data_IF_977555154975
#
_entry.id   IF_977555154975
#
_cell.length_a   1.000
_cell.length_b   1.000
_cell.length_c   1.000
_cell.angle_alpha   90.00
_cell.angle_beta   90.00
_cell.angle_gamma   90.00
#
_symmetry.space_group_name_H-M   'P 1'
#
loop_
_entity.id
_entity.type
_entity.pdbx_description
1 polymer ?
#
# COMPACT_ATOMS: atom_id res chain seq x y z
N UNK A 1 5.98 4.67 26.72
CA UNK A 1 4.68 5.31 26.89
C UNK A 1 5.37 6.77 26.52
N UNK A 2 4.27 7.67 25.67
CA UNK A 2 4.31 8.53 24.86
C UNK A 2 2.71 8.93 24.80
N UNK A 3 1.99 9.48 25.60
CA UNK A 3 0.84 10.18 25.35
C UNK A 3 1.05 11.02 24.20
N UNK A 4 0.32 11.56 23.56
CA UNK A 4 -0.96 12.49 22.40
C UNK A 4 -1.25 13.23 23.19
N UNK A 5 -0.82 14.85 23.62
CA UNK A 5 -1.41 15.49 24.23
C UNK A 5 -2.45 16.04 23.16
N UNK A 6 -3.41 16.07 22.79
CA UNK A 6 -4.43 17.11 22.16
C UNK A 6 -4.08 18.59 22.94
N UNK A 7 -3.95 19.39 21.95
CA UNK A 7 -4.13 20.58 22.15
C UNK A 7 -5.12 20.93 21.32
N UNK A 8 -6.58 21.30 22.22
CA UNK A 8 -7.84 22.41 21.53
C UNK A 8 -7.57 23.85 21.35
N UNK A 9 -7.55 23.87 20.06
CA UNK A 9 -7.83 25.14 19.92
C UNK A 9 -9.31 25.32 19.27
N UNK A 10 -10.05 25.77 19.72
CA UNK A 10 -11.76 26.54 20.19
C UNK A 10 -11.64 27.64 18.82
N UNK A 11 -11.75 26.95 17.49
CA UNK A 11 -11.91 28.08 16.52
C UNK A 11 -13.41 28.34 16.28
N UNK A 12 -14.16 29.19 16.16
CA UNK A 12 -15.74 29.78 16.33
C UNK A 12 -16.29 28.67 15.40
N UNK A 13 -17.77 28.02 15.08
CA UNK A 13 -18.16 27.16 14.59
C UNK A 13 -19.38 28.20 14.23
N UNK A 14 -19.10 28.78 12.74
CA UNK A 14 -20.11 29.59 12.30
C UNK A 14 -21.52 28.28 11.74
N UNK A 15 -22.53 28.28 11.27
CA UNK A 15 -23.27 27.19 10.49
C UNK A 15 -23.31 27.28 9.32
N UNK A 16 -22.60 26.91 9.06
CA UNK A 16 -22.43 26.21 7.61
C UNK A 16 -23.88 25.97 6.73
N UNK A 17 -24.53 26.46 6.38
CA UNK A 17 -25.57 25.81 5.90
C UNK A 17 -25.72 24.82 5.00
N UNK A 18 -26.67 23.79 5.23
CA UNK A 18 -26.74 22.61 4.30
C UNK A 18 -26.10 22.66 2.80
N UNK A 19 -25.11 22.47 2.54
CA UNK A 19 -24.27 22.39 0.88
C UNK A 19 -24.90 21.18 0.38
N UNK A 20 -26.12 20.98 -0.43
CA UNK A 20 -26.68 19.86 -1.12
C UNK A 20 -25.64 19.39 -1.71
N UNK A 21 -24.99 18.23 -1.24
CA UNK A 21 -23.74 17.35 -2.16
C UNK A 21 -24.67 17.31 -3.50
N UNK A 22 -24.37 17.98 -4.27
CA UNK A 22 -24.57 17.83 -5.66
C UNK A 22 -23.20 16.77 -6.08
N UNK A 23 -22.29 15.72 -5.49
CA UNK A 23 -22.04 14.84 -5.63
C UNK A 23 -22.12 14.33 -6.77
N UNK A 24 -22.36 14.39 -8.23
CA UNK A 24 -23.33 13.68 -9.08
C UNK A 24 -22.00 11.95 -8.94
N UNK A 25 -23.16 11.13 -9.10
CA UNK A 25 -22.10 9.40 -8.62
C UNK A 25 -21.23 8.80 -10.10
N UNK A 26 -20.09 8.71 -9.49
CA UNK A 26 -19.37 8.42 -10.30
C UNK A 26 -18.99 6.75 -10.68
N UNK A 27 -19.28 6.56 -12.28
CA UNK A 27 -19.35 4.94 -12.69
C UNK A 27 -18.43 4.70 -12.58
N UNK A 28 -18.34 3.26 -11.79
CA UNK A 28 -17.14 2.50 -11.63
C UNK A 28 -17.07 1.74 -12.58
N UNK A 29 -15.40 1.98 -12.68
CA UNK A 29 -15.05 0.77 -13.85
C UNK A 29 -14.67 -0.56 -13.72
N UNK A 30 -14.32 -1.44 -14.44
CA UNK A 30 -14.16 -3.17 -14.43
C UNK A 30 -15.09 -3.76 -13.56
N UNK A 31 -16.42 -3.60 -14.36
CA UNK A 31 -17.57 -4.45 -14.24
C UNK A 31 -18.52 -5.07 -15.75
N UNK A 32 -19.09 -5.99 -15.42
CA UNK A 32 -20.16 -6.58 -16.54
C UNK A 32 -21.45 -6.68 -15.90
N UNK A 33 -22.62 -6.31 -16.62
CA UNK A 33 -23.88 -6.71 -16.20
C UNK A 33 -24.46 -7.64 -16.69
N UNK A 34 -25.19 -8.28 -16.09
CA UNK A 34 -25.77 -9.79 -16.30
C UNK A 34 -27.52 -9.64 -15.90
N UNK A 35 -28.19 -10.78 -16.63
CA UNK A 35 -28.98 -10.99 -16.65
C UNK A 35 -29.74 -10.37 -15.46
N UNK A 36 -31.14 -10.01 -15.19
CA UNK A 36 -31.58 -9.42 -14.16
C UNK A 36 -31.52 -8.08 -13.48
N UNK A 37 -30.77 -7.33 -14.35
CA UNK A 37 -30.50 -5.98 -13.63
C UNK A 37 -29.14 -6.02 -12.78
N UNK A 38 -28.71 -7.64 -12.49
CA UNK A 38 -27.31 -7.61 -11.74
C UNK A 38 -26.40 -7.27 -12.04
N UNK A 39 -25.16 -7.09 -11.72
CA UNK A 39 -23.52 -7.20 -12.32
C UNK A 39 -22.46 -7.97 -11.25
N UNK A 40 -21.50 -8.28 -12.66
CA UNK A 40 -20.09 -8.66 -12.03
C UNK A 40 -19.14 -7.86 -11.62
N UNK A 41 -19.08 -7.64 -10.32
CA UNK A 41 -17.67 -6.45 -10.55
C UNK A 41 -16.22 -7.68 -10.95
N UNK A 42 -15.48 -7.16 -11.62
CA UNK A 42 -14.16 -7.66 -12.29
C UNK A 42 -13.10 -6.66 -11.96
N UNK A 43 -12.61 -5.57 -10.61
CA UNK A 43 -11.69 -5.12 -10.35
C UNK A 43 -10.67 -6.11 -9.41
N UNK A 44 -11.81 -6.76 -8.66
CA UNK A 44 -10.64 -7.44 -7.65
C UNK A 44 -11.16 -9.01 -7.95
N UNK A 45 -10.05 -10.01 -7.24
CA UNK A 45 -10.41 -11.50 -7.27
C UNK A 45 -11.16 -12.16 -6.90
N UNK A 46 -12.27 -11.35 -5.85
CA UNK A 46 -13.55 -11.30 -5.15
C UNK A 46 -14.78 -11.92 -6.36
N UNK A 47 -15.06 -11.08 -7.11
CA UNK A 47 -15.44 -11.08 -8.66
C UNK A 47 -17.32 -11.06 -8.22
N UNK A 48 -17.81 -10.18 -7.39
CA UNK A 48 -18.85 -9.46 -6.63
C UNK A 48 -19.68 -10.24 -7.66
N UNK A 49 -20.78 -10.69 -7.33
CA UNK A 49 -22.38 -10.48 -8.38
C UNK A 49 -23.32 -9.87 -7.21
N UNK A 50 -23.98 -8.55 -7.58
CA UNK A 50 -24.65 -7.67 -6.87
C UNK A 50 -25.87 -7.65 -7.59
N UNK A 51 -27.00 -7.47 -6.84
CA UNK A 51 -28.32 -7.09 -7.47
C UNK A 51 -28.80 -5.65 -7.18
N UNK A 52 -29.52 -5.14 -7.66
CA UNK A 52 -29.79 -3.30 -7.45
C UNK A 52 -29.59 -3.25 -5.86
N UNK A 53 -28.89 -1.67 -5.78
CA UNK A 53 -28.75 -1.41 -4.39
C UNK A 53 -28.05 -2.06 -3.54
N UNK A 54 -27.70 -2.95 -4.21
CA UNK A 54 -26.44 -4.46 -3.44
C UNK A 54 -25.06 -3.59 -3.81
N UNK A 55 -23.93 -3.80 -2.20
CA UNK A 55 -22.81 -3.37 -2.38
C UNK A 55 -21.88 -5.07 -2.52
N UNK A 56 -20.94 -4.50 -3.39
CA UNK A 56 -19.50 -5.47 -3.45
C UNK A 56 -19.32 -5.93 -1.63
N UNK A 57 -18.32 -6.77 -1.91
CA UNK A 57 -17.75 -7.15 -0.07
C UNK A 57 -16.75 -5.87 0.27
N UNK A 58 -16.20 -4.96 -0.96
CA UNK A 58 -15.79 -3.97 0.16
C UNK A 58 -16.49 -2.79 0.81
N UNK A 59 -17.46 -2.69 0.08
CA UNK A 59 -19.03 -1.74 0.59
C UNK A 59 -18.79 -0.64 0.47
N UNK A 60 -17.94 -0.09 -0.65
CA UNK A 60 -17.60 1.24 -1.12
C UNK A 60 -18.00 1.17 -3.07
N UNK A 61 -18.62 0.13 -3.44
CA UNK A 61 -18.93 0.10 -4.86
C UNK A 61 -20.51 -0.78 -4.82
N UNK A 62 -21.48 0.00 -5.47
CA UNK A 62 -23.24 -0.59 -5.26
C UNK A 62 -23.46 -0.35 -6.86
N UNK A 63 -24.44 -1.33 -7.17
CA UNK A 63 -25.52 -1.81 -8.50
C UNK A 63 -26.28 -0.54 -8.31
N UNK A 64 -27.07 0.69 -8.87
CA UNK A 64 -27.97 0.76 -9.34
C UNK A 64 -28.60 0.85 -10.57
N UNK A 65 -29.68 -0.02 -10.33
CA UNK A 65 -30.41 0.08 -11.57
C UNK A 65 -29.71 -0.74 -12.92
N UNK A 66 -28.74 -1.88 -12.44
CA UNK A 66 -27.89 -2.22 -13.60
C UNK A 66 -26.41 -1.75 -13.92
N UNK A 67 -26.36 -0.75 -13.15
CA UNK A 67 -25.02 0.25 -13.74
C UNK A 67 -24.14 0.20 -12.19
N UNK A 68 -22.87 0.07 -12.02
CA UNK A 68 -22.25 0.38 -11.19
C UNK A 68 -21.48 1.35 -10.34
N UNK A 69 -21.10 1.72 -9.35
CA UNK A 69 -21.36 3.03 -9.18
C UNK A 69 -19.86 3.17 -7.40
N UNK A 70 -19.01 4.07 -8.00
CA UNK A 70 -17.73 4.42 -6.60
C UNK A 70 -18.72 5.01 -5.75
N UNK A 71 -19.05 4.51 -4.18
CA UNK A 71 -18.95 5.64 -3.39
C UNK A 71 -18.12 6.45 -2.78
N UNK A 72 -17.27 6.49 -3.11
CA UNK A 72 -15.85 6.72 -2.57
C UNK A 72 -15.07 7.70 -3.39
N UNK A 73 -15.60 7.82 -4.64
CA UNK A 73 -14.80 8.80 -5.55
C UNK A 73 -15.02 10.16 -4.94
N UNK A 74 -13.87 11.43 -4.89
CA UNK A 74 -13.58 12.31 -4.65
C UNK A 74 -13.73 12.22 -2.73
N UNK A 75 -14.02 11.36 -1.92
CA UNK A 75 -14.30 11.22 -0.71
C UNK A 75 -13.18 10.62 0.32
N UNK A 76 -12.24 11.55 0.59
CA UNK A 76 -10.74 10.56 1.14
C UNK A 76 -11.04 11.08 2.46
N UNK A 77 -10.78 9.97 3.20
CA UNK A 77 -11.07 9.80 4.81
C UNK A 77 -10.04 10.04 5.63
N UNK A 78 -8.76 10.04 4.98
CA UNK A 78 -7.24 10.03 5.33
C UNK A 78 -6.79 10.93 4.65
N UNK A 79 -5.43 12.21 4.91
CA UNK A 79 -4.74 13.00 4.37
C UNK A 79 -3.61 13.18 5.17
N UNK A 80 -2.39 12.71 4.58
CA UNK A 80 -1.14 13.01 5.51
C UNK A 80 -0.21 13.24 4.59
N UNK A 81 1.03 14.04 5.01
CA UNK A 81 2.24 14.43 4.14
C UNK A 81 3.67 13.44 5.25
N UNK A 82 3.80 12.60 4.92
CA UNK A 82 4.81 11.75 5.34
C UNK A 82 6.01 11.55 5.01
N UNK A 83 7.60 11.31 5.56
CA UNK A 83 8.43 10.60 4.52
C UNK A 83 8.19 9.60 3.74
N UNK A 84 8.41 9.11 2.70
CA UNK A 84 8.29 8.02 1.35
C UNK A 84 8.89 6.68 2.17
N UNK A 85 9.82 6.52 3.55
CA UNK A 85 10.31 5.47 4.21
C UNK A 85 8.99 5.02 5.11
N UNK A 86 8.18 6.19 5.53
CA UNK A 86 6.63 5.32 5.82
C UNK A 86 6.16 5.03 5.16
N UNK A 87 6.27 4.79 4.02
CA UNK A 87 5.45 4.07 2.87
C UNK A 87 5.89 2.80 2.38
N UNK A 88 6.58 1.94 3.30
CA UNK A 88 7.70 1.72 3.74
C UNK A 88 8.53 1.54 1.85
N UNK A 89 8.68 2.95 1.26
CA UNK A 89 9.89 2.33 -0.12
C UNK A 89 10.89 3.31 0.00
N UNK A 90 11.68 2.22 0.18
CA UNK A 90 13.27 2.41 0.64
C UNK A 90 14.19 2.40 -0.75
N UNK A 91 13.96 2.15 -1.77
CA UNK A 91 14.43 2.52 -3.65
C UNK A 91 13.86 3.32 -3.81
N UNK A 92 12.96 4.13 -3.49
CA UNK A 92 12.17 4.84 -4.31
C UNK A 92 12.31 6.42 -3.50
N UNK A 93 12.90 7.40 -4.04
CA UNK A 93 13.26 8.75 -3.89
C UNK A 93 13.60 8.82 -2.65
N UNK A 94 14.72 8.39 -1.81
CA UNK A 94 14.87 8.23 -0.63
C UNK A 94 15.11 10.09 0.28
N UNK A 95 14.71 9.92 1.44
CA UNK A 95 14.20 11.15 2.02
C UNK A 95 13.33 11.98 1.33
N UNK A 96 12.18 11.62 0.42
CA UNK A 96 11.33 12.72 -0.18
C UNK A 96 10.07 12.51 0.88
N UNK A 97 9.30 13.36 0.67
CA UNK A 97 7.63 14.15 0.97
C UNK A 97 7.00 13.24 0.21
N UNK A 98 5.78 12.33 0.90
CA UNK A 98 4.57 11.58 0.21
C UNK A 98 3.20 12.19 0.47
N UNK A 99 2.40 12.83 -0.21
CA UNK A 99 1.22 13.33 0.31
C UNK A 99 0.39 11.84 0.13
N UNK A 100 -0.15 11.34 1.04
CA UNK A 100 -0.97 10.09 1.15
C UNK A 100 -2.62 10.30 1.29
N UNK A 101 -2.93 9.57 0.22
CA UNK A 101 -4.72 9.62 0.25
C UNK A 101 -4.87 8.09 0.85
N UNK A 102 -6.18 7.84 1.49
CA UNK A 102 -7.14 6.43 1.39
C UNK A 102 -8.42 7.32 1.20
N UNK A 103 -9.30 6.32 0.89
CA UNK A 103 -10.79 6.02 1.49
C UNK A 103 -11.36 5.45 2.51
N UNK A 104 -12.70 4.99 2.76
CA UNK A 104 -13.20 3.80 3.54
C UNK A 104 -12.97 2.55 2.95
N UNK A 105 -12.74 1.21 3.23
CA UNK A 105 -13.17 0.23 2.79
C UNK A 105 -11.71 -0.66 2.44
N UNK A 106 -12.15 -1.84 2.28
CA UNK A 106 -11.07 -2.65 1.65
C UNK A 106 -11.58 -4.18 0.90
N UNK A 107 -10.75 -4.88 0.27
CA UNK A 107 -11.46 -6.08 0.10
C UNK A 107 -11.30 -6.95 0.22
N UNK A 108 -9.89 -7.03 1.39
CA UNK A 108 -9.77 -7.48 2.44
C UNK A 108 -10.14 -7.93 3.65
N UNK A 109 -10.14 -8.63 4.91
CA UNK A 109 -10.29 -8.43 5.81
C UNK A 109 -9.55 -8.58 7.06
N UNK A 110 -8.35 -8.28 6.61
CA UNK A 110 -6.91 -8.58 8.18
C UNK A 110 -7.47 -9.01 9.51
N UNK A 111 -7.21 -9.64 10.00
CA UNK A 111 -7.91 -10.09 11.61
C UNK A 111 -6.59 -8.66 12.41
N UNK A 112 -5.39 -8.39 12.00
CA UNK A 112 -4.65 -7.19 12.41
C UNK A 112 -4.29 -6.39 11.96
N UNK A 113 -5.36 -5.75 11.10
CA UNK A 113 -5.27 -4.48 10.35
C UNK A 113 -5.17 -3.17 11.38
N UNK A 114 -4.33 -2.39 11.18
CA UNK A 114 -3.93 -0.99 12.39
C UNK A 114 -5.11 0.00 11.40
N UNK A 115 -5.37 -0.16 10.46
CA UNK A 115 -5.94 0.98 10.03
C UNK A 115 -7.63 0.34 9.52
N UNK A 116 -7.70 -0.78 10.95
CA UNK A 116 -9.31 -1.09 11.12
C UNK A 116 -10.28 0.17 11.10
N UNK A 117 -10.21 0.56 11.41
CA UNK A 117 -11.06 1.73 11.71
C UNK A 117 -11.76 2.55 10.60
N UNK A 118 -10.88 3.01 9.31
CA UNK A 118 -11.43 2.76 7.88
C UNK A 118 -11.66 1.62 7.20
N UNK A 119 -10.59 1.04 7.22
CA UNK A 119 -10.45 -0.16 6.43
C UNK A 119 -12.22 -0.87 6.31
N UNK A 120 -12.31 -1.02 7.37
CA UNK A 120 -14.14 -1.53 7.92
C UNK A 120 -14.84 -0.71 7.83
N UNK A 121 -14.67 0.38 7.71
CA UNK A 121 -15.99 1.24 7.51
C UNK A 121 -16.28 1.37 6.07
N UNK A 122 -17.28 1.64 6.00
CA UNK A 122 -18.55 1.83 4.98
C UNK A 122 -18.83 3.52 4.76
N UNK A 123 -19.33 3.98 3.45
CA UNK A 123 -19.80 5.16 3.23
C UNK A 123 -20.64 5.76 4.17
N UNK A 124 -21.51 4.80 4.66
CA UNK A 124 -22.56 4.74 5.57
C UNK A 124 -22.47 5.68 7.25
N UNK A 125 -20.70 4.68 7.68
CA UNK A 125 -20.40 5.12 8.33
C UNK A 125 -19.40 6.23 8.53
N UNK A 126 -18.61 6.51 7.52
CA UNK A 126 -17.96 7.69 7.01
C UNK A 126 -18.12 8.72 6.39
N UNK A 127 -18.32 9.79 6.06
CA UNK A 127 -18.13 10.47 4.61
C UNK A 127 -17.97 12.05 4.92
N UNK A 128 -16.62 11.95 4.15
CA UNK A 128 -15.81 13.01 4.26
C UNK A 128 -16.01 13.48 3.00
N UNK A 129 -16.00 15.54 3.31
CA UNK A 129 -15.80 16.29 2.21
C UNK A 129 -15.53 16.15 0.83
N UNK A 130 -16.36 16.64 -0.34
CA UNK A 130 -15.74 16.28 -1.61
C UNK A 130 -14.54 16.93 -1.64
N UNK A 131 -13.39 16.23 -2.12
CA UNK A 131 -12.48 16.97 -2.89
C UNK A 131 -12.33 16.08 -3.99
N UNK A 132 -11.97 16.88 -5.40
CA UNK A 132 -11.90 16.89 -6.57
C UNK A 132 -10.29 16.17 -6.79
N UNK A 133 -9.86 15.15 -8.12
CA UNK A 133 -8.35 15.17 -8.44
C UNK A 133 -7.92 16.27 -8.84
N UNK A 134 -8.19 17.40 -8.81
CA UNK A 134 -7.27 18.51 -9.18
C UNK A 134 -7.27 19.29 -7.70
N UNK A 135 -7.98 19.19 -6.73
CA UNK A 135 -7.62 19.64 -5.14
C UNK A 135 -6.73 18.61 -4.77
N UNK A 136 -6.48 17.55 -4.82
CA UNK A 136 -5.46 16.41 -3.85
C UNK A 136 -4.54 16.68 -4.86
N UNK A 137 -4.11 17.15 -6.23
CA UNK A 137 -3.12 17.34 -6.53
C UNK A 137 -2.08 18.64 -6.12
N UNK A 138 -2.89 19.60 -6.13
CA UNK A 138 -2.96 21.01 -5.94
C UNK A 138 -2.26 21.07 -4.40
N UNK A 139 -3.03 20.33 -3.24
CA UNK A 139 -2.48 20.34 -2.26
C UNK A 139 -0.94 18.70 -1.90
N UNK A 140 -1.07 18.13 -2.73
CA UNK A 140 0.03 17.69 -2.56
C UNK A 140 1.37 18.67 -3.47
N UNK A 141 1.13 19.67 -4.44
CA UNK A 141 2.07 20.20 -4.57
C UNK A 141 2.61 21.50 -3.24
N UNK A 142 1.27 21.49 -3.08
CA UNK A 142 1.74 22.60 -0.86
C UNK A 142 1.94 22.24 -0.23
N UNK A 143 2.14 20.59 -0.10
CA UNK A 143 2.65 20.31 0.98
C UNK A 143 4.09 19.97 0.98
N UNK A 144 4.61 20.16 -0.52
CA UNK A 144 5.84 20.10 -0.82
C UNK A 144 6.51 18.16 -1.05
N UNK A 145 5.43 17.60 -1.70
CA UNK A 145 5.45 16.46 -1.48
C UNK A 145 5.92 15.78 -2.90
N UNK A 146 6.96 14.82 -3.38
CA UNK A 146 7.39 14.73 -4.43
C UNK A 146 6.04 13.68 -5.01
N UNK A 147 5.60 13.25 -4.29
CA UNK A 147 4.70 11.82 -4.78
C UNK A 147 3.70 11.81 -3.85
N UNK A 148 2.10 11.76 -4.71
CA UNK A 148 1.00 11.37 -3.94
C UNK A 148 1.35 9.81 -3.67
N UNK A 149 1.04 9.11 -2.61
CA UNK A 149 0.70 7.92 -2.21
C UNK A 149 -0.56 7.31 -1.71
N UNK A 150 -1.49 6.26 -3.25
CA UNK A 150 -2.67 5.74 -2.35
C UNK A 150 -1.99 4.31 -1.31
N UNK A 151 -2.66 4.77 -0.02
CA UNK A 151 -2.67 3.93 0.98
C UNK A 151 -3.13 3.46 2.15
N UNK A 152 -3.04 3.08 3.71
CA UNK A 152 -4.06 2.91 4.31
C UNK A 152 -4.89 1.96 4.57
N UNK A 153 -5.65 1.72 3.22
CA UNK A 153 -6.92 1.05 3.05
C UNK A 153 -6.17 0.29 1.90
N UNK A 154 -7.08 -0.23 0.94
CA UNK A 154 -6.62 -0.42 -0.38
C UNK A 154 -6.90 0.24 -1.60
N UNK A 155 -6.34 0.74 -1.91
CA UNK A 155 -6.36 1.32 -3.58
C UNK A 155 -6.35 0.77 -4.45
N UNK A 156 -7.03 -0.29 -4.67
CA UNK A 156 -7.64 -1.03 -5.70
C UNK A 156 -9.33 -0.31 -5.39
N UNK A 157 -9.90 -0.35 -4.59
CA UNK A 157 -11.07 0.10 -4.14
C UNK A 157 -12.08 1.07 -4.93
N UNK A 158 -10.41 2.42 -4.68
CA UNK A 158 -10.88 3.45 -5.32
C UNK A 158 -10.47 4.00 -6.23
N UNK A 159 -10.19 2.78 -7.34
CA UNK A 159 -9.00 2.76 -8.12
C UNK A 159 -9.51 4.26 -9.50
N UNK A 160 -11.12 4.36 -9.63
CA UNK A 160 -11.03 5.79 -10.33
C UNK A 160 -10.54 7.08 -9.76
N UNK A 161 -10.96 7.17 -8.65
CA UNK A 161 -10.38 8.40 -7.99
C UNK A 161 -8.70 8.61 -7.74
N UNK A 162 -8.26 7.32 -7.41
CA UNK A 162 -6.86 7.08 -7.91
C UNK A 162 -6.10 7.63 -8.72
N UNK A 163 -6.86 7.12 -10.03
CA UNK A 163 -6.47 6.99 -11.44
C UNK A 163 -6.46 8.66 -11.72
N UNK A 164 -7.32 9.10 -11.26
CA UNK A 164 -7.74 10.50 -11.87
C UNK A 164 -7.03 11.53 -10.82
N UNK A 165 -6.78 11.18 -9.91
CA UNK A 165 -5.59 11.91 -8.73
C UNK A 165 -3.79 11.72 -9.29
N UNK A 166 -4.01 10.18 -9.73
CA UNK A 166 -2.63 9.99 -10.58
C UNK A 166 -2.39 11.04 -12.18
N UNK A 167 -3.39 11.45 -12.83
CA UNK A 167 -3.34 11.72 -13.70
C UNK A 167 -3.29 13.71 -13.18
N UNK A 168 -3.98 13.69 -12.63
CA UNK A 168 -3.60 15.42 -12.34
C UNK A 168 -2.66 15.29 -11.71
N UNK A 169 -2.09 14.84 -10.66
CA UNK A 169 -0.54 14.86 -9.80
C UNK A 169 0.46 14.85 -11.26
N UNK A 170 0.26 13.96 -12.05
CA UNK A 170 1.08 13.92 -13.25
C UNK A 170 1.44 14.99 -13.80
N UNK A 171 0.33 15.83 -14.01
CA UNK A 171 0.21 17.07 -14.74
C UNK A 171 1.02 18.08 -14.17
N UNK A 172 1.14 17.62 -12.63
CA UNK A 172 1.79 19.27 -11.79
C UNK A 172 3.00 18.60 -11.71
N UNK A 173 3.68 17.56 -11.93
CA UNK A 173 5.23 17.02 -12.04
C UNK A 173 5.22 16.57 -10.77
N UNK A 174 3.90 15.64 -9.84
CA UNK A 174 3.55 15.01 -8.96
C UNK A 174 3.36 13.22 -9.51
N UNK A 175 4.38 12.41 -9.03
CA UNK A 175 4.39 10.66 -9.33
C UNK A 175 3.68 10.21 -7.97
N UNK A 176 3.09 9.26 -8.61
CA UNK A 176 2.24 8.69 -7.79
C UNK A 176 2.56 7.03 -7.59
N UNK A 177 2.33 6.69 -6.42
CA UNK A 177 2.78 5.46 -5.66
C UNK A 177 2.17 4.58 -4.33
N UNK A 178 1.65 3.46 -4.86
CA UNK A 178 0.61 2.69 -3.90
C UNK A 178 1.01 1.58 -3.34
N UNK A 179 0.37 1.75 -1.87
CA UNK A 179 0.45 0.73 -1.30
C UNK A 179 -0.95 -0.06 -1.68
N UNK A 180 -0.64 -1.48 -1.72
CA UNK A 180 -1.75 -2.44 -2.13
C UNK A 180 -1.41 -3.73 -1.10
N UNK A 181 -2.48 -4.93 -0.77
CA UNK A 181 -2.03 -6.08 -0.25
C UNK A 181 -2.47 -6.78 -1.73
N UNK A 182 -2.67 -6.24 -2.92
CA UNK A 182 -1.78 -7.23 -4.27
C UNK A 182 -3.30 -7.69 -4.95
N UNK A 183 -4.51 -7.72 -3.51
CA UNK A 183 -5.63 -8.29 -4.23
C UNK A 183 -6.25 -7.92 -5.78
N UNK A 184 -5.83 -7.68 -6.82
CA UNK A 184 -6.33 -6.70 -7.53
C UNK A 184 -6.59 -7.86 -9.09
N UNK A 185 -7.60 -7.63 -9.91
CA UNK A 185 -7.68 -7.95 -10.95
C UNK A 185 -6.34 -8.18 -12.34
N UNK A 186 -6.01 -8.63 -12.94
CA UNK A 186 -5.27 -8.86 -14.32
C UNK A 186 -5.44 -7.51 -15.37
N UNK A 187 -6.65 -6.91 -15.49
CA UNK A 187 -7.34 -6.04 -16.04
C UNK A 187 -6.87 -4.81 -15.60
N UNK A 188 -7.47 -4.93 -14.07
CA UNK A 188 -7.42 -3.20 -13.38
C UNK A 188 -5.67 -2.86 -13.06
N UNK A 189 -4.86 -4.05 -13.04
CA UNK A 189 -3.57 -4.20 -12.61
C UNK A 189 -2.76 -3.70 -13.89
N UNK A 190 -3.15 -4.52 -14.93
CA UNK A 190 -2.72 -3.59 -16.14
C UNK A 190 -3.06 -1.69 -16.17
N UNK A 191 -4.16 -1.85 -15.86
CA UNK A 191 -4.69 -0.36 -16.39
C UNK A 191 -4.08 0.77 -15.42
N UNK A 192 -3.44 -0.29 -14.25
CA UNK A 192 -2.44 0.49 -13.55
C UNK A 192 -1.44 1.11 -13.73
N UNK A 193 -0.74 0.07 -14.39
CA UNK A 193 0.78 0.33 -13.98
C UNK A 193 1.19 1.65 -15.09
N UNK A 194 0.26 2.56 -16.30
CA UNK A 194 1.06 3.69 -16.64
C UNK A 194 1.25 4.64 -16.12
N UNK A 195 -0.10 4.70 -14.70
CA UNK A 195 -0.43 6.13 -13.68
C UNK A 195 0.57 6.03 -12.32
N UNK A 196 1.37 4.75 -12.26
CA UNK A 196 1.73 4.58 -10.85
C UNK A 196 4.01 4.69 -11.04
N UNK A 197 4.31 5.15 -10.66
CA UNK A 197 6.22 5.13 -10.76
C UNK A 197 6.33 3.77 -9.71
N UNK A 198 5.98 3.60 -8.75
CA UNK A 198 6.43 2.16 -7.95
C UNK A 198 5.29 1.76 -7.55
N UNK A 199 5.03 0.43 -6.62
CA UNK A 199 4.35 -0.52 -6.02
C UNK A 199 4.80 -0.97 -5.06
N UNK A 200 4.15 -0.60 -3.64
CA UNK A 200 4.40 -1.28 -2.39
C UNK A 200 3.57 -2.59 -2.04
N UNK A 201 4.01 -4.04 -1.73
CA UNK A 201 3.05 -5.01 -1.78
C UNK A 201 2.79 -5.26 -0.51
N UNK A 202 2.14 -5.40 0.64
CA UNK A 202 1.78 -6.20 1.53
C UNK A 202 1.33 -7.73 1.44
N UNK A 203 2.24 -8.16 1.15
CA UNK A 203 2.87 -9.72 1.17
C UNK A 203 2.65 -10.10 2.92
N UNK A 204 1.03 -11.02 2.70
CA UNK A 204 0.93 -11.02 4.37
C UNK A 204 1.32 -12.37 4.80
N UNK A 205 1.64 -13.55 4.28
CA UNK A 205 1.98 -14.57 4.32
C UNK A 205 2.52 -15.44 3.40
N UNK A 206 2.86 -16.87 3.10
CA UNK A 206 3.26 -17.69 2.41
C UNK A 206 2.58 -18.90 2.42
N UNK A 207 1.26 -18.81 3.39
CA UNK A 207 0.75 -20.00 3.32
C UNK A 207 -0.92 -19.49 2.45
N UNK A 208 -2.05 -20.23 2.04
CA UNK A 208 -3.44 -20.41 1.73
C UNK A 208 -3.82 -20.24 3.05
N UNK A 209 -3.60 -20.99 4.12
CA UNK A 209 -4.06 -20.95 5.34
C UNK A 209 -4.28 -19.74 6.49
N UNK A 210 -3.09 -19.09 6.29
CA UNK A 210 -3.14 -17.47 7.10
C UNK A 210 -4.46 -16.28 5.94
N UNK A 211 -3.74 -16.61 4.89
CA UNK A 211 -4.70 -15.61 4.20
C UNK A 211 -6.25 -15.88 3.89
N UNK A 212 -6.46 -17.14 3.94
CA UNK A 212 -8.15 -17.47 4.22
C UNK A 212 -8.34 -17.43 5.47
N UNK A 213 -7.88 -17.67 6.41
CA UNK A 213 -8.03 -17.49 8.33
C UNK A 213 -7.84 -16.03 8.95
N UNK A 214 -7.18 -15.24 8.05
CA UNK A 214 -6.32 -14.33 9.10
C UNK A 214 -6.87 -13.64 8.21
N UNK A 215 -6.55 -13.31 7.17
CA UNK A 215 -6.62 -12.16 5.87
C UNK A 215 -8.41 -11.83 5.50
N UNK A 216 -9.18 -13.46 4.84
CA UNK A 216 -10.25 -13.40 4.47
C UNK A 216 -10.04 -13.01 3.27
N UNK A 217 -9.02 -13.79 2.75
CA UNK A 217 -8.28 -13.40 1.05
C UNK A 217 -7.76 -14.76 0.55
N UNK A 218 -7.27 -14.79 -0.72
CA UNK A 218 -6.85 -15.59 -1.05
C UNK A 218 -5.13 -15.09 -1.73
N UNK A 219 -4.34 -16.13 -1.64
CA UNK A 219 -2.38 -16.11 -2.19
C UNK A 219 -2.47 -16.05 -3.33
N UNK A 220 -3.35 -16.96 -3.89
CA UNK A 220 -2.83 -17.59 -5.54
C UNK A 220 -3.06 -16.12 -6.32
N UNK A 221 -4.10 -15.04 -6.29
CA UNK A 221 -4.29 -13.80 -6.73
C UNK A 221 -3.29 -13.10 -6.80
N UNK A 222 -2.44 -12.67 -5.33
CA UNK A 222 -1.50 -11.86 -4.68
C UNK A 222 0.05 -12.37 -5.76
N UNK A 223 0.13 -13.73 -5.35
CA UNK A 223 1.01 -13.86 -5.89
C UNK A 223 1.31 -13.97 -7.61
N UNK A 224 -0.11 -14.16 -8.07
CA UNK A 224 -0.18 -13.59 -9.71
C UNK A 224 -0.04 -12.19 -9.80
N UNK A 225 -0.37 -11.28 -9.16
CA UNK A 225 -0.41 -9.89 -9.30
C UNK A 225 1.37 -9.28 -9.21
N UNK A 226 2.40 -10.47 -8.20
CA UNK A 226 3.53 -9.73 -7.99
C UNK A 226 4.32 -10.17 -9.18
N UNK A 227 3.98 -11.39 -9.54
CA UNK A 227 4.65 -12.68 -11.03
C UNK A 227 4.18 -10.94 -12.25
N UNK A 228 3.40 -10.55 -12.61
CA UNK A 228 3.10 -9.81 -13.41
C UNK A 228 3.56 -8.00 -13.43
N UNK A 229 3.50 -7.88 -12.02
CA UNK A 229 4.51 -6.68 -11.67
C UNK A 229 6.34 -6.75 -12.08
N UNK A 230 6.87 -7.88 -11.90
CA UNK A 230 8.49 -8.74 -12.31
C UNK A 230 8.24 -8.53 -14.02
N UNK A 231 7.31 -8.38 -14.56
CA UNK A 231 7.19 -8.29 -16.03
C UNK A 231 6.52 -6.60 -16.41
N UNK A 232 6.17 -5.85 -15.56
CA UNK A 232 5.97 -4.68 -16.11
C UNK A 232 7.07 -4.16 -16.09
N UNK A 233 8.31 -3.76 -15.83
CA UNK A 233 8.73 -2.59 -15.59
C UNK A 233 8.14 -1.57 -14.86
N UNK A 234 7.34 -2.13 -14.35
CA UNK A 234 7.26 -0.76 -12.93
C UNK A 234 7.93 -1.38 -11.42
N UNK A 235 8.77 -0.65 -10.74
CA UNK A 235 9.37 -0.39 -9.88
C UNK A 235 8.38 -1.26 -8.86
N UNK A 236 8.70 -2.55 -7.98
CA UNK A 236 7.91 -2.94 -6.35
C UNK A 236 8.47 -3.37 -5.74
N UNK A 237 8.23 -3.16 -4.16
CA UNK A 237 8.84 -3.44 -3.23
C UNK A 237 7.73 -4.42 -2.32
N UNK A 238 8.36 -5.35 -1.42
CA UNK A 238 7.49 -6.33 -0.76
C UNK A 238 7.35 -6.00 0.71
N UNK A 239 6.56 -6.20 1.49
CA UNK A 239 6.80 -5.76 2.94
C UNK A 239 5.48 -7.26 3.56
N UNK A 240 6.44 -7.56 4.61
CA UNK A 240 5.67 -8.56 5.21
C UNK A 240 5.66 -8.22 6.89
N UNK A 241 4.62 -8.43 6.97
CA UNK A 241 3.99 -8.21 8.44
C UNK A 241 4.61 -9.41 9.34
N UNK A 242 5.38 -9.74 10.37
CA UNK A 242 5.92 -10.81 10.90
C UNK A 242 4.94 -10.79 12.26
N UNK A 243 4.36 -11.52 12.24
CA UNK A 243 3.51 -11.83 13.12
C UNK A 243 3.75 -13.45 13.93
N UNK A 244 4.03 -13.12 15.52
CA UNK A 244 4.46 -14.44 16.14
C UNK A 244 3.46 -15.43 16.32
N UNK A 245 4.42 -17.13 15.67
CA UNK A 245 3.32 -18.34 15.64
C UNK A 245 2.72 -18.76 14.66
N UNK A 246 2.13 -16.94 13.46
CA UNK A 246 1.42 -17.46 12.46
C UNK A 246 2.37 -17.47 11.33
N UNK A 247 2.97 -16.76 10.67
CA UNK A 247 3.53 -16.28 9.56
C UNK A 247 5.82 -16.49 10.02
N UNK A 248 6.00 -16.65 11.15
CA UNK A 248 7.37 -16.72 11.38
C UNK A 248 7.93 -17.51 11.79
N UNK A 249 7.68 -18.85 10.76
CA UNK A 249 8.19 -19.51 10.74
C UNK A 249 9.48 -19.62 9.84
N UNK A 250 10.73 -20.22 10.22
CA UNK A 250 12.17 -20.49 9.27
C UNK A 250 11.70 -21.04 8.08
N UNK A 251 11.13 -22.32 8.22
CA UNK A 251 10.69 -22.64 7.09
C UNK A 251 9.76 -22.08 5.67
N UNK A 252 8.50 -21.26 6.68
CA UNK A 252 7.78 -20.02 5.55
C UNK A 252 8.60 -19.35 4.64
N UNK A 253 9.38 -18.65 5.90
CA UNK A 253 10.20 -17.38 5.74
C UNK A 253 11.19 -18.21 4.46
N UNK A 254 12.17 -19.10 4.40
CA UNK A 254 12.98 -19.34 3.47
C UNK A 254 12.43 -19.97 1.90
N UNK A 255 10.75 -20.74 2.36
CA UNK A 255 10.17 -20.82 0.63
C UNK A 255 10.07 -19.53 0.49
N UNK A 256 9.07 -18.41 1.03
CA UNK A 256 8.33 -17.24 0.49
C UNK A 256 9.57 -16.67 -0.32
N UNK A 257 11.43 -16.58 0.56
CA UNK A 257 12.37 -16.06 0.06
C UNK A 257 13.06 -16.57 -0.76
N UNK A 258 13.02 -17.88 -1.42
CA UNK A 258 13.36 -18.46 -2.49
C UNK A 258 12.53 -18.28 -3.52
N UNK A 259 11.11 -18.59 -3.39
CA UNK A 259 9.93 -17.84 -4.73
C UNK A 259 10.25 -16.96 -5.01
N UNK A 260 10.62 -15.68 -4.33
CA UNK A 260 10.65 -14.06 -4.25
C UNK A 260 11.85 -13.69 -5.52
N UNK A 261 13.11 -15.05 -4.97
CA UNK A 261 14.39 -14.97 -6.04
C UNK A 261 14.02 -15.53 -7.14
N UNK A 262 13.43 -16.97 -7.00
CA UNK A 262 13.30 -17.46 -8.45
C UNK A 262 12.56 -16.67 -9.23
N UNK A 263 10.70 -16.16 -8.77
CA UNK A 263 9.98 -16.21 -9.80
C UNK A 263 9.91 -14.92 -10.33
N UNK A 264 10.49 -13.94 -9.32
CA UNK A 264 10.32 -12.35 -9.10
C UNK A 264 11.56 -11.59 -9.82
N UNK A 265 12.44 -11.45 -9.00
CA UNK A 265 14.10 -10.60 -8.56
C UNK A 265 14.73 -11.12 -7.21
N UNK A 266 15.69 -11.27 -7.12
CA UNK A 266 16.92 -11.41 -6.23
C UNK A 266 16.97 -9.46 -5.86
N UNK A 267 16.75 -8.70 -6.65
CA UNK A 267 16.57 -7.45 -6.45
C UNK A 267 15.70 -6.73 -5.89
N UNK A 268 14.51 -7.53 -5.53
CA UNK A 268 12.92 -6.54 -5.49
C UNK A 268 13.23 -6.61 -3.66
N UNK A 269 13.51 -5.66 -3.07
CA UNK A 269 13.26 -5.18 -1.73
C UNK A 269 12.41 -5.68 -1.07
N UNK A 270 12.93 -6.50 -0.12
CA UNK A 270 12.11 -7.18 1.00
C UNK A 270 12.03 -6.20 2.50
N UNK A 271 10.85 -6.52 2.80
CA UNK A 271 10.93 -5.63 4.50
C UNK A 271 10.22 -6.15 4.82
N UNK A 272 10.86 -7.02 5.99
CA UNK A 272 10.19 -7.42 7.08
C UNK A 272 9.55 -6.64 8.46
N UNK A 273 8.69 -6.54 8.68
CA UNK A 273 7.92 -5.64 9.44
C UNK A 273 6.89 -5.99 10.94
N UNK A 274 7.66 -5.33 11.82
CA UNK A 274 7.70 -5.58 13.23
C UNK A 274 5.72 -5.19 13.54
N UNK A 275 5.15 -6.17 13.94
CA UNK A 275 4.01 -6.70 14.46
C UNK A 275 3.45 -5.92 15.74
N UNK A 276 2.40 -5.49 15.95
CA UNK A 276 2.13 -4.83 17.40
C UNK A 276 0.78 -5.31 17.50
N UNK A 277 0.16 -6.04 19.02
CA UNK A 277 -0.92 -6.40 18.69
C UNK A 277 -2.43 -5.42 18.60
N UNK A 278 -3.03 -5.15 17.86
CA UNK A 278 -3.85 -4.51 17.29
C UNK A 278 -5.29 -5.39 16.79
N UNK A 279 -6.36 -4.50 16.84
CA UNK A 279 -8.09 -4.95 16.26
C UNK A 279 -7.97 -6.02 16.88
N UNK A 280 -8.33 -7.57 16.03
CA UNK A 280 -9.15 -8.48 16.61
C UNK A 280 -8.12 -9.25 17.38
N UNK A 281 -7.00 -9.07 16.92
CA UNK A 281 -5.37 -9.99 17.34
C UNK A 281 -4.37 -8.92 18.70
N UNK A 282 -5.32 -8.84 19.84
CA UNK A 282 -4.55 -8.08 20.71
C UNK A 282 -4.55 -8.94 21.60
N UNK A 283 -4.36 -10.40 21.41
CA UNK A 283 -3.84 -11.51 22.48
C UNK A 283 -2.46 -12.29 21.81
N UNK A 284 -1.87 -11.53 20.98
CA UNK A 284 -0.70 -11.74 20.34
C UNK A 284 0.85 -10.81 20.61
N UNK A 285 1.67 -11.09 21.53
CA UNK A 285 2.58 -10.33 21.65
C UNK A 285 2.96 -9.86 20.83
N UNK A 286 3.66 -8.33 20.39
CA UNK A 286 4.51 -7.97 19.31
C UNK A 286 5.37 -8.99 18.96
N UNK A 287 6.39 -8.60 17.45
CA UNK A 287 7.20 -9.86 17.36
C UNK A 287 8.66 -9.24 18.02
N UNK A 288 9.20 -10.23 18.51
CA UNK A 288 10.70 -9.85 18.69
C UNK A 288 11.55 -9.39 18.20
N UNK A 289 12.64 -8.10 18.07
CA UNK A 289 13.24 -8.01 17.20
C UNK A 289 14.13 -9.17 16.44
N UNK A 290 14.87 -10.14 17.65
CA UNK A 290 15.62 -11.17 16.99
C UNK A 290 14.90 -12.26 15.96
N UNK A 291 13.32 -12.45 16.04
CA UNK A 291 12.47 -12.72 14.87
C UNK A 291 12.68 -12.37 13.96
N UNK A 292 12.74 -11.02 13.41
CA UNK A 292 12.90 -10.26 12.32
C UNK A 292 14.42 -10.63 11.87
N UNK A 293 15.48 -10.65 12.88
CA UNK A 293 16.88 -10.86 12.43
C UNK A 293 16.99 -11.77 11.99
N UNK A 294 16.40 -13.10 12.65
CA UNK A 294 16.13 -14.03 11.80
C UNK A 294 15.87 -14.34 10.36
N UNK A 295 14.65 -13.22 10.61
CA UNK A 295 13.69 -13.83 9.09
C UNK A 295 15.05 -13.17 8.05
N UNK A 296 15.19 -11.81 7.80
CA UNK A 296 16.34 -11.34 7.15
C UNK A 296 17.49 -12.02 6.93
N UNK A 297 18.37 -12.81 8.06
CA UNK A 297 19.16 -13.73 7.72
C UNK A 297 19.28 -14.77 6.71
N UNK A 298 17.94 -15.66 7.07
CA UNK A 298 17.00 -16.42 5.95
C UNK A 298 16.72 -15.86 4.68
N UNK A 299 16.25 -14.91 4.65
CA UNK A 299 16.15 -14.53 3.02
C UNK A 299 17.18 -14.20 2.37
N UNK A 300 18.53 -13.30 3.30
CA UNK A 300 19.45 -12.91 2.37
C UNK A 300 20.02 -14.38 2.46
N UNK A 301 20.21 -15.08 3.01
CA UNK A 301 20.74 -16.68 2.61
C UNK A 301 20.00 -17.53 1.33
N UNK A 302 18.75 -17.05 1.25
CA UNK A 302 18.41 -17.69 0.16
C UNK A 302 18.17 -16.62 -1.45
N UNK A 303 19.38 -15.72 -1.55
CA UNK A 303 19.85 -15.02 -2.57
C UNK A 303 19.00 -13.56 -2.28
N UNK A 304 18.11 -13.26 -1.46
CA UNK A 304 17.56 -11.85 -1.71
C UNK A 304 19.22 -10.76 -1.65
N UNK A 305 18.77 -9.74 -2.12
CA UNK A 305 20.08 -8.93 -2.14
C UNK A 305 19.57 -7.42 -1.07
N UNK A 306 18.78 -7.49 -1.55
CA UNK A 306 17.84 -6.36 -0.28
C UNK A 306 16.98 -6.65 0.59
N UNK A 307 16.89 -6.59 2.12
CA UNK A 307 16.34 -7.22 3.12
C UNK A 307 16.53 -6.22 4.26
N UNK A 308 15.34 -5.82 4.23
CA UNK A 308 15.22 -4.53 5.17
C UNK A 308 14.37 -5.05 6.89
N UNK A 309 14.61 -4.09 7.52
CA UNK A 309 13.61 -4.83 9.11
C UNK A 309 13.01 -3.52 9.44
N UNK A 310 11.76 -3.24 9.59
CA UNK A 310 10.96 -2.20 9.95
C UNK A 310 10.05 -2.21 11.15
N UNK A 311 9.75 -1.28 11.44
CA UNK A 311 9.12 -0.54 12.86
C UNK A 311 9.93 -1.32 14.51
N UNK A 312 11.33 -0.99 13.91
CA UNK A 312 12.00 -1.19 15.21
C UNK A 312 13.07 -0.37 14.81
N UNK A 313 13.01 1.03 15.94
CA UNK A 313 13.76 2.13 16.16
C UNK A 313 15.34 1.01 16.34
N UNK A 314 15.86 2.42 16.03
CA UNK A 314 17.84 2.36 15.50
C UNK A 314 18.04 1.07 15.39
N UNK A 315 17.09 0.11 14.36
CA UNK A 315 17.87 -1.01 13.66
C UNK A 315 19.17 -0.78 12.63
N UNK A 316 19.55 -1.25 12.35
CA UNK A 316 20.81 -0.57 11.24
C UNK A 316 20.00 -1.69 10.52
N UNK A 317 19.62 -2.60 10.38
CA UNK A 317 18.91 -3.30 8.94
C UNK A 317 18.09 -2.53 8.51
N UNK A 318 17.67 -0.84 8.58
CA UNK A 318 17.28 -0.22 7.73
C UNK A 318 18.07 0.59 6.55
N UNK A 319 19.54 0.48 6.73
CA UNK A 319 20.55 1.09 6.19
C UNK A 319 20.28 0.24 4.76
N UNK A 320 20.93 0.90 3.21
CA UNK A 320 20.84 -0.18 2.27
C UNK A 320 22.69 0.09 1.95
N UNK A 321 22.93 -1.45 2.07
CA UNK A 321 24.30 -1.61 1.49
C UNK A 321 24.01 -2.28 -0.56
N UNK A 322 25.28 -1.60 -0.74
CA UNK A 322 25.76 -2.23 -2.00
C UNK A 322 25.72 -3.59 -1.98
N UNK A 323 25.27 -4.60 -2.61
CA UNK A 323 25.32 -5.82 -2.92
C UNK A 323 26.41 -6.63 -3.44
N UNK A 324 27.46 -5.39 -3.93
CA UNK A 324 28.59 -5.59 -4.41
C UNK A 324 29.82 -5.81 -4.02
N UNK A 325 29.97 -4.74 -3.65
CA UNK A 325 31.22 -3.99 -2.57
C UNK A 325 30.44 -4.17 -0.75
N UNK A 326 29.67 -3.56 -0.36
CA UNK A 326 29.25 -3.86 0.48
C UNK A 326 29.26 -2.36 1.23
N UNK A 327 29.32 -1.67 0.45
CA UNK A 327 29.71 -0.38 0.83
C UNK A 327 28.39 0.67 1.40
N UNK A 328 28.19 1.33 2.52
CA UNK A 328 27.13 1.89 2.53
C UNK A 328 26.80 2.78 1.70
N UNK A 329 25.29 2.45 0.72
CA UNK A 329 24.81 3.38 -0.08
C UNK A 329 23.86 4.11 1.00
N UNK A 330 22.80 3.95 1.95
CA UNK A 330 21.91 4.93 2.37
C UNK A 330 21.75 4.65 3.80
N UNK A 331 22.34 5.74 4.33
CA UNK A 331 22.57 5.37 5.77
C UNK A 331 21.04 5.96 6.14
N UNK A 332 19.99 5.49 7.10
CA UNK A 332 18.94 5.65 7.72
C UNK A 332 18.86 5.79 9.09
N UNK A 333 18.17 6.73 9.83
CA UNK A 333 17.64 6.64 11.02
C UNK A 333 16.55 6.64 11.58
N UNK A 334 15.54 5.78 11.73
CA UNK A 334 14.17 5.93 11.95
C UNK A 334 13.52 6.44 10.08
N UNK A 335 12.84 7.28 10.01
CA UNK A 335 12.95 8.05 8.36
C UNK A 335 13.31 8.91 7.78
N UNK A 336 14.37 9.28 8.52
CA UNK A 336 15.20 10.28 7.87
C UNK A 336 16.95 9.31 6.90
N UNK A 337 17.34 10.54 6.28
CA UNK A 337 18.50 10.12 5.44
C UNK A 337 19.29 10.72 6.03
N UNK A 338 20.07 9.92 6.44
CA UNK A 338 21.53 10.44 7.00
C UNK A 338 22.82 11.04 5.99
N UNK A 339 22.48 9.90 4.91
CA UNK A 339 23.40 10.17 3.71
C UNK A 339 22.88 9.11 2.53
N UNK A 340 23.65 9.62 1.67
CA UNK A 340 22.95 8.61 0.41
C UNK A 340 24.38 8.98 -1.06
N UNK A 341 24.67 7.54 -0.88
CA UNK A 341 25.93 7.48 -1.58
C UNK A 341 25.57 6.92 -3.26
N UNK A 342 24.77 7.11 -3.98
CA UNK A 342 23.76 6.08 -5.15
C UNK A 342 23.97 7.96 -6.01
N UNK A 343 24.61 7.83 -7.02
CA UNK A 343 25.07 8.55 -7.47
C UNK A 343 24.82 8.42 -9.34
N UNK A 344 23.87 8.85 -9.96
CA UNK A 344 23.14 8.56 -11.05
C UNK A 344 22.85 6.91 -11.47
N UNK A 345 21.73 6.28 -10.07
CA UNK A 345 21.65 4.91 -9.92
C UNK A 345 22.99 4.18 -9.88
N UNK A 346 23.60 4.42 -9.86
CA UNK A 346 25.28 3.91 -9.60
C UNK A 346 25.77 3.59 -8.22
N UNK A 347 26.21 2.74 -7.29
CA UNK A 347 27.17 2.86 -6.15
C UNK A 347 28.44 4.10 -5.82
N UNK A 348 28.21 4.85 -5.47
CA UNK A 348 29.56 5.62 -5.45
C UNK A 348 30.96 5.18 -5.06
N UNK A 349 31.20 3.47 -4.51
CA UNK A 349 32.32 3.13 -4.21
C UNK A 349 32.63 2.29 -5.57
N UNK A 350 31.63 1.36 -5.84
CA UNK A 350 32.06 0.78 -7.07
C UNK A 350 31.61 0.94 -8.57
N UNK A 351 30.75 1.89 -8.42
CA UNK A 351 29.89 2.23 -10.29
C UNK A 351 29.12 1.30 -10.65
N UNK A 352 29.05 -0.09 -9.84
CA UNK A 352 27.47 -0.89 -9.94
C UNK A 352 26.17 -0.51 -9.77
N UNK A 353 25.41 -0.53 -10.53
CA UNK A 353 24.13 0.10 -11.09
C UNK A 353 22.85 -0.42 -9.66
N UNK A 354 22.62 -0.02 -8.69
CA UNK A 354 21.72 -0.12 -7.76
C UNK A 354 20.04 0.04 -8.59
N UNK A 355 19.48 -1.18 -8.31
CA UNK A 355 18.27 -1.58 -8.63
C UNK A 355 17.44 0.06 -7.82
N UNK A 356 16.41 0.77 -8.42
CA UNK A 356 15.73 1.52 -7.76
C UNK A 356 15.08 2.75 -8.31
N UNK A 357 14.34 3.69 -7.48
CA UNK A 357 13.26 4.85 -8.35
C UNK A 357 14.58 6.10 -7.63
N UNK A 358 15.70 6.76 -8.09
CA UNK A 358 16.42 7.47 -6.91
C UNK A 358 16.11 8.82 -7.73
N UNK A 359 16.20 9.31 -8.78
CA UNK A 359 15.59 10.72 -9.71
C UNK A 359 14.64 11.07 -10.43
#
# INVERSE_FOLDING_TARGET
MAGCVLADTLIGATPLGAAQDGAELHEASFYEQLAGGKIRCKLCPRGCVVGDKQRGYCRVRENRGGRYYSLVYGRPCALHTDPIEKKPFFHVYPGSKAFSIATVGCNIACKFCQNWDISQASPDDIQPPYQSPATIAQRAVESGARTLAYTYTEPTIFFEYMADCARAGKARGIESVVVSNGFISAEAQQALFPLVKAIKIDFKAFTSSFYRDICDGFIEPVQASLRRMAKSGVWFEIVVLIIPTLNDSSDEIKRMAAWIVKDLSPDVPLHFSRYHPMFKMKNIPPTPPDTLRRARQIALAEGCRFVYIGNVPGEEAQNTVCPHCQAMLIRRYNYRILENNIVKSACKACGKTIPGVWE
#
